data_IF_291308030602
#
_entry.id   IF_291308030602
#
_cell.length_a   1.000
_cell.length_b   1.000
_cell.length_c   1.000
_cell.angle_alpha   90.00
_cell.angle_beta   90.00
_cell.angle_gamma   90.00
#
_symmetry.space_group_name_H-M   'P 1'
#
loop_
_entity.id
_entity.type
_entity.pdbx_description
1 polymer ?
#
# COMPACT_ATOMS: atom_id res chain seq x y z
N UNK A 1 83.76 37.36 -54.58
CA UNK A 1 83.45 36.17 -54.17
C UNK A 1 83.74 35.68 -53.06
N UNK A 2 83.79 35.57 -52.01
CA UNK A 2 84.50 35.24 -50.60
C UNK A 2 84.53 33.65 -50.62
N UNK A 3 85.33 33.32 -50.46
CA UNK A 3 86.04 31.72 -50.56
C UNK A 3 86.03 31.54 -48.63
N UNK A 4 84.76 31.00 -48.73
CA UNK A 4 84.39 30.18 -47.42
C UNK A 4 85.26 29.07 -46.92
N UNK A 5 86.46 29.68 -45.99
CA UNK A 5 87.84 29.00 -45.27
C UNK A 5 86.47 27.96 -44.55
N UNK A 6 86.91 26.73 -44.73
CA UNK A 6 86.39 25.13 -44.22
C UNK A 6 86.37 25.22 -42.22
N UNK A 7 86.99 26.57 -42.17
CA UNK A 7 86.54 26.77 -40.48
C UNK A 7 85.30 27.41 -40.56
N UNK A 8 85.24 28.21 -41.41
CA UNK A 8 83.54 28.87 -41.35
C UNK A 8 82.54 28.16 -41.40
N UNK A 9 82.36 27.13 -42.44
CA UNK A 9 81.37 26.12 -42.43
C UNK A 9 81.28 24.91 -41.32
N UNK A 10 82.10 24.71 -40.87
CA UNK A 10 82.19 24.13 -39.64
C UNK A 10 81.65 24.71 -38.38
N UNK A 11 81.88 25.73 -38.32
CA UNK A 11 81.22 26.93 -36.90
C UNK A 11 79.63 27.06 -37.61
N UNK A 12 79.14 27.22 -39.05
CA UNK A 12 78.12 27.21 -39.05
C UNK A 12 77.01 26.16 -38.61
N UNK A 13 78.07 24.91 -39.06
CA UNK A 13 77.01 24.16 -38.80
C UNK A 13 77.08 23.73 -37.41
N UNK A 14 77.63 23.73 -36.69
CA UNK A 14 78.14 23.34 -35.26
C UNK A 14 76.82 24.65 -34.90
N UNK A 15 76.56 25.85 -34.97
CA UNK A 15 75.53 26.51 -34.79
C UNK A 15 74.36 26.27 -34.87
N UNK A 16 74.20 25.88 -36.07
CA UNK A 16 72.55 25.16 -36.65
C UNK A 16 72.46 23.75 -35.86
N UNK A 17 73.33 23.10 -35.49
CA UNK A 17 73.14 21.98 -34.94
C UNK A 17 72.40 22.09 -33.39
N UNK A 18 73.25 23.24 -32.37
CA UNK A 18 72.97 23.90 -31.54
C UNK A 18 71.87 24.91 -31.50
N UNK A 19 71.38 25.05 -32.42
CA UNK A 19 69.95 26.01 -32.48
C UNK A 19 69.35 25.02 -32.92
N UNK A 20 68.89 23.88 -33.23
CA UNK A 20 67.99 23.19 -33.58
C UNK A 20 67.52 22.43 -32.33
N UNK A 21 68.64 22.16 -31.54
CA UNK A 21 68.85 21.67 -29.93
C UNK A 21 68.21 22.52 -29.06
N UNK A 22 68.63 23.98 -29.36
CA UNK A 22 68.15 25.07 -28.50
C UNK A 22 66.30 24.99 -28.67
N UNK A 23 65.97 24.44 -29.54
CA UNK A 23 64.56 25.19 -30.75
C UNK A 23 63.60 23.51 -30.16
N UNK A 24 64.31 22.15 -30.35
CA UNK A 24 63.87 21.26 -29.49
C UNK A 24 64.02 21.20 -27.66
N UNK A 25 64.69 21.44 -27.31
CA UNK A 25 64.57 21.82 -25.92
C UNK A 25 63.45 23.20 -25.32
N UNK A 26 63.41 24.44 -26.01
CA UNK A 26 62.33 25.46 -25.71
C UNK A 26 61.05 24.65 -26.11
N UNK A 27 60.76 23.92 -27.10
CA UNK A 27 59.96 23.36 -27.77
C UNK A 27 59.24 22.15 -26.37
N UNK A 28 59.78 21.46 -26.02
CA UNK A 28 60.09 19.86 -24.69
C UNK A 28 59.70 20.75 -23.24
N UNK A 29 60.08 22.22 -23.58
CA UNK A 29 59.49 23.04 -22.13
C UNK A 29 57.80 23.51 -21.56
N UNK A 30 57.27 23.62 -22.96
CA UNK A 30 55.96 23.82 -22.90
C UNK A 30 55.29 22.38 -22.69
N UNK A 31 54.07 22.46 -21.90
CA UNK A 31 53.37 21.36 -21.90
C UNK A 31 51.54 22.25 -21.64
N UNK A 32 50.99 20.88 -21.97
CA UNK A 32 49.70 21.39 -22.49
C UNK A 32 48.68 20.39 -21.36
N UNK A 33 47.47 20.97 -20.23
CA UNK A 33 46.88 20.40 -19.63
C UNK A 33 45.72 20.51 -20.52
N UNK A 34 44.95 18.97 -20.44
CA UNK A 34 43.95 18.87 -21.24
C UNK A 34 42.43 19.93 -20.63
N UNK A 35 41.41 20.14 -21.45
CA UNK A 35 40.42 20.68 -20.06
C UNK A 35 39.81 19.83 -19.54
N UNK A 36 38.92 20.29 -18.84
CA UNK A 36 38.76 19.26 -17.20
C UNK A 36 39.65 18.62 -16.21
N UNK A 37 40.76 18.68 -16.14
CA UNK A 37 41.98 18.24 -15.77
C UNK A 37 42.89 19.51 -15.00
N UNK A 38 43.21 18.64 -13.54
CA UNK A 38 43.57 19.83 -12.74
C UNK A 38 45.42 18.96 -12.78
N UNK A 39 46.57 19.85 -12.79
CA UNK A 39 47.53 19.06 -12.59
C UNK A 39 48.44 19.67 -11.22
N UNK A 40 49.41 18.81 -10.78
CA UNK A 40 50.43 19.50 -10.27
C UNK A 40 51.73 18.76 -11.12
N UNK A 41 53.02 19.99 -11.12
CA UNK A 41 53.62 20.22 -12.02
C UNK A 41 54.70 19.30 -11.00
N UNK A 42 55.34 18.12 -11.52
CA UNK A 42 56.84 17.16 -10.87
C UNK A 42 57.87 17.53 -11.82
N UNK A 43 58.86 17.50 -10.77
CA UNK A 43 60.40 17.67 -11.98
C UNK A 43 60.78 16.38 -11.72
N UNK A 44 61.16 15.57 -12.97
CA UNK A 44 62.15 14.11 -12.81
C UNK A 44 63.42 13.83 -13.18
N UNK A 45 63.95 15.10 -12.80
CA UNK A 45 65.54 15.09 -12.39
C UNK A 45 65.20 15.35 -10.95
N UNK A 46 64.87 16.30 -10.49
CA UNK A 46 65.33 15.74 -9.04
C UNK A 46 64.31 14.94 -7.85
N UNK A 47 63.14 14.80 -8.91
CA UNK A 47 62.26 13.62 -7.96
C UNK A 47 61.29 14.63 -7.43
N UNK A 48 61.26 15.61 -7.38
CA UNK A 48 60.43 16.75 -6.27
C UNK A 48 59.37 17.38 -7.16
N UNK A 49 57.76 17.53 -6.20
CA UNK A 49 56.69 17.96 -6.54
C UNK A 49 57.00 19.60 -6.55
N UNK A 50 56.26 20.34 -7.15
CA UNK A 50 55.79 21.65 -7.05
C UNK A 50 54.69 22.01 -5.98
N UNK A 51 54.83 22.11 -4.77
CA UNK A 51 54.03 22.53 -4.08
C UNK A 51 53.33 23.59 -3.69
N UNK A 52 53.41 24.49 -4.61
CA UNK A 52 52.85 26.11 -4.65
C UNK A 52 51.81 26.46 -5.24
N UNK A 53 51.93 25.46 -6.28
CA UNK A 53 51.10 25.25 -7.45
C UNK A 53 49.78 24.58 -8.13
N UNK A 54 49.04 24.31 -7.84
CA UNK A 54 47.88 23.73 -9.09
C UNK A 54 47.72 24.30 -10.37
N UNK A 55 47.60 23.83 -11.18
CA UNK A 55 47.45 23.75 -12.59
C UNK A 55 45.92 23.56 -13.25
N UNK A 56 45.34 24.36 -13.46
CA UNK A 56 44.19 24.44 -14.33
C UNK A 56 44.43 23.91 -15.99
N UNK A 57 43.73 23.90 -16.38
CA UNK A 57 43.31 23.94 -18.07
C UNK A 57 44.10 24.99 -18.77
N UNK A 58 45.12 24.54 -19.68
CA UNK A 58 45.70 25.76 -20.42
C UNK A 58 47.35 25.39 -21.29
N UNK A 59 47.86 25.99 -21.47
CA UNK A 59 49.47 25.53 -22.13
C UNK A 59 50.27 26.33 -20.94
N UNK A 60 51.41 25.76 -20.14
CA UNK A 60 52.06 25.92 -19.51
C UNK A 60 53.56 26.03 -19.79
N UNK A 61 54.61 26.68 -19.37
CA UNK A 61 56.25 26.92 -19.62
C UNK A 61 56.73 26.41 -18.34
N UNK A 62 57.08 24.83 -18.52
CA UNK A 62 57.09 24.44 -16.95
C UNK A 62 58.47 23.90 -16.94
N UNK A 63 59.64 24.16 -18.25
CA UNK A 63 60.79 23.75 -18.41
C UNK A 63 61.35 22.88 -18.33
N UNK A 64 62.52 22.20 -18.50
CA UNK A 64 62.99 21.00 -19.03
C UNK A 64 63.64 19.98 -17.74
N UNK A 65 62.18 18.90 -18.05
CA UNK A 65 62.31 17.74 -17.16
C UNK A 65 61.16 18.26 -16.34
N UNK A 66 60.29 18.79 -16.77
CA UNK A 66 58.93 18.81 -15.30
C UNK A 66 57.80 18.58 -16.40
N UNK A 67 57.07 17.52 -15.31
CA UNK A 67 55.86 17.02 -16.50
C UNK A 67 54.68 17.33 -15.20
N UNK A 68 53.49 16.95 -15.73
CA UNK A 68 51.93 17.16 -15.04
C UNK A 68 51.83 15.91 -14.49
N UNK A 69 51.42 16.04 -13.70
CA UNK A 69 50.45 14.53 -12.84
C UNK A 69 48.95 15.30 -12.69
N UNK A 70 48.34 14.84 -13.95
CA UNK A 70 47.23 15.17 -14.00
C UNK A 70 45.77 14.32 -13.24
N UNK A 71 45.09 15.09 -12.51
CA UNK A 71 43.80 14.85 -12.12
C UNK A 71 42.82 15.09 -12.80
N UNK A 72 41.06 14.03 -12.85
CA UNK A 72 40.14 15.29 -13.28
C UNK A 72 39.77 16.17 -12.05
N UNK A 73 38.92 17.21 -13.04
CA UNK A 73 38.01 18.04 -12.35
C UNK A 73 36.62 17.86 -12.30
N UNK A 74 36.20 17.21 -12.89
CA UNK A 74 34.92 16.57 -13.12
C UNK A 74 34.43 15.37 -11.80
N UNK A 75 33.55 15.46 -11.51
CA UNK A 75 33.03 14.42 -10.53
C UNK A 75 33.25 12.86 -11.72
N UNK A 76 34.09 11.70 -10.55
CA UNK A 76 34.35 10.35 -10.94
C UNK A 76 33.34 9.65 -10.22
N UNK A 77 33.09 8.71 -10.74
CA UNK A 77 32.04 8.13 -10.62
C UNK A 77 32.24 6.60 -10.05
N UNK A 78 32.09 5.76 -9.28
CA UNK A 78 32.40 4.58 -8.83
C UNK A 78 31.33 3.76 -8.05
N UNK A 79 30.83 2.90 -8.57
CA UNK A 79 30.09 1.84 -8.48
C UNK A 79 31.37 0.60 -7.16
N UNK A 80 30.29 0.10 -6.11
CA UNK A 80 31.24 -1.23 -5.56
C UNK A 80 29.89 -1.98 -5.19
N UNK A 81 30.24 -3.23 -5.86
CA UNK A 81 29.14 -4.06 -5.70
C UNK A 81 29.62 -5.24 -4.76
N UNK A 82 28.84 -5.55 -3.90
CA UNK A 82 28.34 -7.08 -2.98
C UNK A 82 29.47 -6.52 -1.84
N UNK A 83 29.39 -5.45 -0.99
CA UNK A 83 29.72 -4.79 0.24
C UNK A 83 28.87 -5.65 1.05
N UNK A 84 29.52 -6.50 1.74
CA UNK A 84 29.49 -7.51 2.99
C UNK A 84 29.29 -6.69 4.12
N UNK A 85 28.37 -6.58 4.43
CA UNK A 85 27.94 -5.41 6.17
C UNK A 85 27.30 -6.53 7.11
N UNK A 86 27.68 -6.34 8.36
CA UNK A 86 27.09 -6.99 9.34
C UNK A 86 25.91 -6.18 10.11
N UNK A 87 24.93 -6.27 10.39
CA UNK A 87 23.91 -5.35 11.24
C UNK A 87 23.69 -6.06 12.95
N UNK A 88 23.27 -5.39 13.37
CA UNK A 88 23.38 -5.25 14.95
C UNK A 88 22.66 -6.11 15.56
N UNK A 89 22.00 -6.76 14.45
CA UNK A 89 21.46 -8.65 15.09
C UNK A 89 22.39 -9.47 14.55
N UNK A 90 23.60 -9.23 14.11
CA UNK A 90 24.80 -10.13 13.71
C UNK A 90 24.19 -10.52 12.21
N UNK A 91 23.26 -10.18 11.43
CA UNK A 91 23.19 -11.06 10.24
C UNK A 91 24.22 -10.45 9.13
N UNK A 92 24.33 -11.01 7.71
CA UNK A 92 24.89 -10.25 6.81
C UNK A 92 24.57 -9.48 6.14
N UNK A 93 24.49 -8.53 5.20
CA UNK A 93 23.52 -8.22 4.05
C UNK A 93 24.51 -7.39 3.50
N UNK A 94 24.48 -7.84 2.44
CA UNK A 94 25.24 -7.17 0.86
C UNK A 94 24.78 -6.24 0.46
N UNK A 95 25.26 -4.97 0.04
CA UNK A 95 25.00 -3.90 0.16
C UNK A 95 25.96 -3.26 -1.66
N UNK A 96 24.55 -2.78 -2.60
CA UNK A 96 25.45 -2.15 -3.70
C UNK A 96 24.73 -0.82 -3.56
N UNK A 97 26.59 0.24 -4.15
CA UNK A 97 26.17 1.48 -3.95
C UNK A 97 26.54 1.94 -5.35
N UNK A 98 26.44 3.04 -6.04
CA UNK A 98 26.72 3.82 -6.77
C UNK A 98 27.62 5.29 -5.92
N UNK A 99 28.27 5.90 -6.16
CA UNK A 99 28.24 6.92 -6.12
C UNK A 99 29.38 7.51 -6.65
N UNK A 100 29.45 9.62 -6.65
CA UNK A 100 29.98 10.37 -7.40
C UNK A 100 30.54 11.57 -6.36
N UNK A 101 32.21 11.62 -6.66
CA UNK A 101 33.07 12.31 -5.87
C UNK A 101 33.90 13.26 -6.75
N UNK A 102 33.79 14.17 -5.98
CA UNK A 102 34.92 15.59 -6.68
C UNK A 102 36.41 15.73 -5.68
N UNK A 103 37.38 15.45 -6.41
CA UNK A 103 38.80 15.89 -5.96
C UNK A 103 38.68 17.41 -5.96
N UNK A 104 38.79 18.01 -4.45
CA UNK A 104 39.38 19.43 -3.76
C UNK A 104 40.84 20.17 -4.88
N UNK A 105 40.37 20.78 -5.61
CA UNK A 105 41.83 21.58 -5.86
C UNK A 105 42.98 21.71 -5.14
N UNK A 106 42.21 22.50 -3.52
CA UNK A 106 43.29 23.35 -2.99
C UNK A 106 43.68 22.15 -2.30
N UNK A 107 43.29 21.38 -1.95
CA UNK A 107 44.37 19.92 -1.32
C UNK A 107 44.51 18.56 -2.47
N UNK A 108 45.27 19.23 -3.53
CA UNK A 108 45.38 18.30 -3.94
C UNK A 108 46.68 17.43 -4.45
N UNK A 109 47.67 18.77 -3.84
CA UNK A 109 49.54 18.68 -3.18
C UNK A 109 49.20 17.55 -2.62
N UNK A 110 48.33 17.85 -1.25
CA UNK A 110 48.12 16.67 -0.11
C UNK A 110 47.71 15.47 -0.35
N UNK A 111 46.53 15.26 -1.41
CA UNK A 111 46.34 14.14 -1.77
C UNK A 111 47.53 13.45 -2.12
N UNK A 112 48.36 14.30 -3.24
CA UNK A 112 48.99 13.32 -4.09
C UNK A 112 50.30 12.72 -3.21
N UNK A 113 51.00 13.90 -1.97
CA UNK A 113 51.69 13.19 -0.95
C UNK A 113 51.38 12.08 -0.55
N UNK A 114 50.22 12.21 0.23
CA UNK A 114 49.39 10.99 0.98
C UNK A 114 49.30 9.78 0.09
N UNK A 115 48.54 9.68 -1.30
CA UNK A 115 48.00 8.73 -1.54
C UNK A 115 48.38 8.47 -3.07
N UNK A 116 49.20 9.53 -3.96
CA UNK A 116 49.90 9.64 -5.15
C UNK A 116 48.67 9.01 -6.33
N UNK A 117 49.05 8.56 -7.08
CA UNK A 117 47.92 7.72 -7.77
C UNK A 117 46.97 6.47 -7.44
N UNK A 118 46.96 6.31 -6.58
CA UNK A 118 46.18 5.11 -5.52
C UNK A 118 44.87 6.09 -4.65
N UNK A 119 44.70 7.19 -5.56
CA UNK A 119 43.47 7.76 -4.40
C UNK A 119 41.97 6.67 -4.15
N UNK A 120 42.00 6.29 -6.24
CA UNK A 120 40.33 5.62 -5.89
C UNK A 120 40.38 3.99 -4.85
N UNK A 121 41.24 3.50 -5.27
CA UNK A 121 41.45 2.39 -4.43
C UNK A 121 41.53 2.59 -2.58
N UNK A 122 42.15 3.94 -2.48
CA UNK A 122 41.72 4.27 -0.86
C UNK A 122 40.15 5.22 -0.73
N UNK A 123 39.65 5.56 -1.37
CA UNK A 123 37.92 6.29 -1.73
C UNK A 123 37.11 4.67 -1.89
N UNK A 124 37.67 3.94 -2.43
CA UNK A 124 36.66 2.86 -2.10
C UNK A 124 36.72 2.24 -0.90
N UNK A 125 38.16 2.11 -0.15
CA UNK A 125 38.05 1.44 0.72
C UNK A 125 37.11 2.63 1.81
N UNK A 126 37.24 3.91 1.60
CA UNK A 126 36.96 4.84 2.75
C UNK A 126 35.52 4.34 2.70
N UNK A 127 34.94 4.69 1.62
CA UNK A 127 33.29 4.45 0.89
C UNK A 127 32.88 2.91 1.87
N UNK A 128 33.41 1.93 1.59
CA UNK A 128 32.80 0.78 1.99
C UNK A 128 33.33 0.13 3.86
N UNK A 129 34.41 1.12 4.50
CA UNK A 129 34.43 1.46 5.82
C UNK A 129 33.33 1.93 6.20
N UNK A 130 33.26 3.32 6.34
CA UNK A 130 32.11 3.89 6.43
C UNK A 130 30.21 3.04 6.39
N UNK A 131 30.34 2.79 4.79
CA UNK A 131 28.85 1.74 5.06
C UNK A 131 28.92 0.72 6.14
N UNK A 132 30.00 -0.17 6.40
CA UNK A 132 30.02 -1.24 7.09
C UNK A 132 29.81 -0.52 8.90
N UNK A 133 30.38 0.85 9.01
CA UNK A 133 30.17 1.40 10.38
C UNK A 133 28.99 1.76 10.43
N UNK A 134 27.94 2.23 9.65
CA UNK A 134 26.90 2.58 9.67
C UNK A 134 25.89 1.96 9.61
N UNK A 135 25.76 0.28 9.12
CA UNK A 135 25.13 -0.45 8.80
C UNK A 135 25.18 -1.76 9.75
N UNK A 136 25.97 -1.61 10.99
CA UNK A 136 26.21 -2.19 12.20
C UNK A 136 24.78 -1.29 13.44
N UNK A 137 24.19 -0.62 12.92
CA UNK A 137 23.78 0.32 13.95
C UNK A 137 22.22 0.59 13.54
N UNK A 138 22.01 -0.41 12.33
CA UNK A 138 20.39 -0.94 12.21
C UNK A 138 20.10 -2.34 12.27
N UNK A 139 19.00 -2.72 12.66
CA UNK A 139 18.73 -4.03 12.51
C UNK A 139 18.20 -4.30 10.96
N UNK A 140 18.37 -5.89 11.10
CA UNK A 140 18.27 -6.46 9.88
C UNK A 140 16.21 -6.71 9.27
N UNK A 141 15.36 -6.82 10.12
CA UNK A 141 14.03 -6.99 10.28
C UNK A 141 13.78 -5.88 11.90
N UNK A 142 12.88 -5.12 11.41
CA UNK A 142 12.27 -4.26 10.17
C UNK A 142 13.05 -3.35 9.39
N UNK A 143 14.03 -2.63 9.89
CA UNK A 143 14.50 -1.31 9.40
C UNK A 143 15.10 -1.73 7.71
N UNK A 144 15.70 -2.60 6.88
CA UNK A 144 16.28 -2.64 6.20
C UNK A 144 14.95 -3.53 5.03
N UNK A 145 13.80 -3.35 5.74
CA UNK A 145 12.73 -3.90 5.23
C UNK A 145 11.74 -2.37 4.59
N UNK A 146 11.26 -1.84 6.03
CA UNK A 146 10.68 -0.73 6.27
C UNK A 146 10.93 0.67 5.89
N UNK A 147 12.44 0.78 6.53
CA UNK A 147 13.08 1.65 6.80
C UNK A 147 14.14 2.15 5.84
N UNK A 148 14.27 1.58 4.25
CA UNK A 148 15.41 1.76 3.59
C UNK A 148 15.71 2.88 3.05
N UNK A 149 14.89 4.25 3.33
CA UNK A 149 15.39 5.91 2.77
C UNK A 149 16.50 6.28 3.91
N UNK A 150 15.63 5.72 5.36
CA UNK A 150 16.50 6.54 6.07
C UNK A 150 17.92 5.86 6.38
N UNK A 151 17.73 4.49 6.49
CA UNK A 151 19.40 4.13 6.13
C UNK A 151 19.90 4.49 5.25
N UNK A 152 19.67 4.89 3.64
CA UNK A 152 20.71 5.40 2.68
C UNK A 152 20.58 6.82 2.97
N UNK A 153 19.95 7.68 3.77
CA UNK A 153 20.19 9.05 4.17
C UNK A 153 21.36 8.99 4.96
N UNK A 154 21.11 7.77 5.74
CA UNK A 154 22.41 7.37 7.44
C UNK A 154 23.49 7.32 6.44
N UNK A 155 23.54 6.57 5.43
CA UNK A 155 24.73 5.62 4.96
C UNK A 155 25.59 6.90 4.37
N UNK A 156 24.34 7.64 3.25
CA UNK A 156 24.68 9.09 2.78
C UNK A 156 25.58 10.06 3.12
N UNK A 157 25.18 9.76 5.05
CA UNK A 157 25.79 11.37 5.69
C UNK A 157 27.22 10.89 6.15
N UNK A 158 27.50 9.59 6.69
CA UNK A 158 28.31 8.54 6.79
C UNK A 158 29.59 8.78 5.76
N UNK A 159 28.74 8.99 4.70
CA UNK A 159 29.88 8.78 3.59
C UNK A 159 30.04 10.12 3.37
N UNK A 160 29.21 11.39 3.15
CA UNK A 160 29.98 12.72 3.02
C UNK A 160 31.10 13.14 4.31
N UNK A 161 30.82 12.62 5.78
CA UNK A 161 31.63 13.05 6.36
C UNK A 161 32.76 12.26 6.19
N UNK A 162 32.67 11.05 5.87
CA UNK A 162 33.85 10.40 5.45
C UNK A 162 34.99 10.65 4.40
N UNK A 163 34.42 11.56 3.51
CA UNK A 163 35.05 12.56 1.88
C UNK A 163 35.54 14.12 2.70
N UNK A 164 34.45 14.22 3.21
CA UNK A 164 35.74 15.54 3.99
C UNK A 164 36.44 15.93 4.57
N UNK A 165 36.22 14.47 5.25
CA UNK A 165 37.93 14.29 6.27
C UNK A 165 38.89 14.15 4.95
N UNK A 166 38.80 13.52 3.62
CA UNK A 166 39.75 12.83 3.04
C UNK A 166 39.86 13.82 1.80
N UNK A 167 39.49 14.99 1.73
CA UNK A 167 40.24 15.63 0.84
C UNK A 167 39.51 15.92 -0.58
N UNK A 168 38.10 15.64 -0.61
CA UNK A 168 37.36 14.96 -1.48
C UNK A 168 36.27 15.65 -1.35
N UNK A 169 35.28 15.81 -2.22
CA UNK A 169 33.94 15.87 -1.88
C UNK A 169 32.76 14.84 -2.63
N UNK A 170 31.98 14.81 -1.59
CA UNK A 170 30.89 14.07 -2.32
C UNK A 170 29.61 14.81 -2.57
N UNK A 171 29.75 14.32 -4.41
CA UNK A 171 28.65 15.14 -4.98
C UNK A 171 27.56 14.28 -4.94
N UNK A 172 27.38 13.20 -5.42
CA UNK A 172 26.21 12.01 -5.11
C UNK A 172 26.26 10.78 -4.93
N UNK A 173 24.85 10.15 -3.90
CA UNK A 173 25.08 9.04 -3.75
C UNK A 173 23.84 8.03 -3.18
N UNK A 174 23.82 7.22 -3.84
CA UNK A 174 23.01 6.09 -4.27
C UNK A 174 23.50 4.69 -3.64
N UNK A 175 22.05 4.28 -3.17
CA UNK A 175 21.90 3.11 -2.79
C UNK A 175 20.86 2.09 -3.88
N UNK A 176 21.86 1.10 -4.49
CA UNK A 176 21.34 0.59 -6.10
C UNK A 176 20.26 -0.48 -5.31
N UNK A 177 21.44 -1.18 -4.60
CA UNK A 177 20.55 -3.00 -4.16
C UNK A 177 21.37 -3.03 -2.66
N UNK A 178 19.91 -3.50 -2.09
CA UNK A 178 20.69 -3.91 -0.77
C UNK A 178 19.86 -5.78 -0.99
N UNK A 179 20.99 -6.90 -0.85
CA UNK A 179 20.47 -8.05 -0.77
C UNK A 179 20.75 -9.06 0.82
N UNK A 180 19.42 -9.41 1.04
CA UNK A 180 19.75 -10.09 2.45
C UNK A 180 19.88 -11.43 2.03
N UNK A 181 20.55 -12.48 2.97
CA UNK A 181 20.81 -13.95 3.05
C UNK A 181 19.37 -14.66 2.69
N UNK A 182 19.25 -15.48 1.92
CA UNK A 182 17.85 -16.39 1.86
C UNK A 182 17.11 -16.71 2.76
N UNK A 183 17.88 -16.97 3.93
CA UNK A 183 17.23 -17.93 4.86
C UNK A 183 16.43 -16.30 5.50
N UNK A 184 16.89 -15.24 5.79
CA UNK A 184 16.33 -14.33 6.33
C UNK A 184 15.01 -13.34 5.66
N UNK A 185 15.60 -13.71 4.15
CA UNK A 185 14.80 -13.10 3.52
C UNK A 185 13.13 -13.90 3.68
N UNK A 186 13.44 -15.12 3.30
CA UNK A 186 12.22 -15.87 3.71
C UNK A 186 11.24 -15.91 4.84
N UNK A 187 12.06 -15.65 5.87
CA UNK A 187 11.65 -15.72 7.30
C UNK A 187 10.51 -14.22 7.42
N UNK A 188 11.50 -13.45 6.50
CA UNK A 188 10.58 -11.83 6.01
C UNK A 188 9.13 -12.05 5.78
N UNK A 189 9.59 -13.24 4.43
CA UNK A 189 7.83 -13.56 3.57
C UNK A 189 7.09 -14.39 4.48
N UNK A 190 7.70 -14.99 5.18
CA UNK A 190 6.94 -16.02 5.96
C UNK A 190 5.79 -15.06 6.51
N UNK A 191 6.23 -14.08 7.70
CA UNK A 191 5.93 -13.32 8.58
C UNK A 191 5.20 -12.25 8.00
N UNK A 192 5.12 -11.91 6.78
CA UNK A 192 4.07 -11.24 5.85
C UNK A 192 2.92 -11.84 5.39
N UNK A 193 3.37 -12.94 4.77
CA UNK A 193 2.17 -13.84 5.11
C UNK A 193 1.09 -14.35 6.00
N UNK A 194 2.00 -14.79 7.04
CA UNK A 194 0.70 -14.83 8.39
C UNK A 194 0.33 -13.44 8.86
N UNK A 195 0.84 -12.37 8.44
CA UNK A 195 0.43 -10.84 8.80
C UNK A 195 -0.78 -10.65 8.17
N UNK A 196 -0.57 -11.21 6.49
CA UNK A 196 -1.88 -11.03 5.68
C UNK A 196 -3.00 -12.03 5.88
N UNK A 197 -2.59 -13.30 5.95
CA UNK A 197 -3.70 -13.93 6.79
C UNK A 197 -4.22 -13.70 7.74
N UNK A 198 -3.64 -13.44 8.86
CA UNK A 198 -4.57 -12.97 10.07
C UNK A 198 -5.41 -11.71 9.42
N UNK A 199 -4.90 -10.70 8.50
CA UNK A 199 -6.17 -9.72 8.22
C UNK A 199 -6.78 -10.08 7.68
N UNK A 200 -6.40 -11.37 6.75
CA UNK A 200 -7.76 -11.83 5.47
C UNK A 200 -8.93 -12.27 6.77
N UNK A 201 -8.56 -12.99 7.91
CA UNK A 201 -9.03 -14.05 8.66
C UNK A 201 -10.17 -12.91 9.11
N UNK A 202 -9.55 -12.02 10.04
CA UNK A 202 -10.40 -10.38 10.51
C UNK A 202 -11.24 -9.98 9.68
N UNK A 203 -11.10 -9.64 8.41
CA UNK A 203 -11.76 -9.12 7.44
C UNK A 203 -13.33 -10.16 6.96
N UNK A 204 -12.70 -11.90 7.21
CA UNK A 204 -13.80 -12.55 6.42
C UNK A 204 -14.24 -12.94 8.12
N UNK A 205 -13.92 -12.76 9.00
CA UNK A 205 -14.95 -12.81 10.37
C UNK A 205 -16.11 -11.32 10.48
N UNK A 206 -15.60 -10.57 10.04
CA UNK A 206 -16.27 -9.14 9.73
C UNK A 206 -17.29 -8.92 8.62
N UNK A 207 -16.61 -9.74 7.61
CA UNK A 207 -17.88 -9.94 6.70
C UNK A 207 -18.92 -10.66 6.75
N UNK A 208 -18.70 -12.14 7.84
CA UNK A 208 -19.66 -13.12 8.23
C UNK A 208 -20.52 -12.38 9.51
N UNK A 209 -20.10 -11.42 10.54
CA UNK A 209 -20.61 -10.83 11.37
C UNK A 209 -21.90 -9.88 10.31
N UNK A 210 -21.43 -9.05 9.63
CA UNK A 210 -22.42 -8.11 8.77
C UNK A 210 -23.20 -9.11 8.22
N UNK A 211 -23.02 -10.22 7.37
CA UNK A 211 -23.85 -11.08 6.52
C UNK A 211 -24.94 -11.59 7.90
N UNK A 212 -24.43 -11.85 9.15
CA UNK A 212 -25.46 -12.38 9.74
C UNK A 212 -26.41 -11.09 10.15
N UNK A 213 -25.99 -10.09 10.88
CA UNK A 213 -26.55 -8.95 11.11
C UNK A 213 -27.99 -8.69 9.83
N UNK A 214 -27.47 -8.87 8.75
CA UNK A 214 -28.38 -8.35 7.83
C UNK A 214 -29.10 -9.21 7.34
N UNK A 215 -28.75 -10.59 7.86
CA UNK A 215 -29.99 -11.74 7.96
C UNK A 215 -30.73 -11.61 9.21
N UNK A 216 -30.27 -11.31 10.37
CA UNK A 216 -31.25 -11.15 11.32
C UNK A 216 -31.95 -10.14 11.40
N UNK A 217 -31.71 -8.79 10.57
CA UNK A 217 -32.66 -7.61 9.80
C UNK A 217 -33.79 -7.96 8.98
N UNK A 218 -33.44 -8.78 8.24
CA UNK A 218 -34.23 -9.00 7.17
C UNK A 218 -35.22 -10.90 7.71
N UNK A 219 -34.87 -11.40 9.10
CA UNK A 219 -35.57 -12.26 9.46
C UNK A 219 -36.76 -11.90 10.63
N UNK A 220 -35.93 -10.04 11.07
CA UNK A 220 -37.20 -9.50 11.89
C UNK A 220 -37.93 -9.02 11.41
N UNK A 221 -37.83 -7.96 9.54
CA UNK A 221 -38.66 -7.56 9.02
C UNK A 221 -39.32 -8.52 8.51
N UNK A 222 -39.56 -9.71 8.28
CA UNK A 222 -40.42 -10.78 7.57
C UNK A 222 -41.19 -11.63 8.98
N UNK A 223 -40.88 -11.44 10.12
CA UNK A 223 -41.58 -11.35 11.71
C UNK A 223 -42.40 -10.33 11.69
N UNK A 224 -41.92 -9.10 11.83
CA UNK A 224 -42.97 -7.84 11.44
C UNK A 224 -43.93 -8.08 10.51
N UNK A 225 -43.86 -8.47 9.45
CA UNK A 225 -44.74 -8.91 8.40
C UNK A 225 -46.10 -9.59 8.44
N UNK A 226 -45.46 -11.17 9.12
CA UNK A 226 -46.14 -11.65 9.20
C UNK A 226 -47.14 -11.29 10.46
N UNK A 227 -46.75 -10.87 11.57
CA UNK A 227 -48.07 -10.00 12.58
C UNK A 227 -48.34 -8.90 12.25
N UNK A 228 -48.32 -8.16 11.03
CA UNK A 228 -49.07 -7.29 11.01
C UNK A 228 -49.86 -7.79 9.81
N UNK A 229 -49.64 -8.71 9.35
CA UNK A 229 -50.69 -9.11 8.07
C UNK A 229 -51.34 -10.28 9.05
N UNK A 230 -51.30 -10.46 10.22
CA UNK A 230 -52.21 -11.50 11.12
C UNK A 230 -53.03 -10.26 11.55
N UNK A 231 -52.66 -9.51 12.50
CA UNK A 231 -53.16 -8.63 13.36
C UNK A 231 -54.52 -7.49 12.02
N UNK A 232 -54.15 -7.63 11.05
CA UNK A 232 -55.10 -7.07 9.50
C UNK A 232 -55.67 -8.38 8.69
N UNK A 233 -55.87 -9.06 9.46
CA UNK A 233 -56.66 -10.58 9.04
C UNK A 233 -57.73 -10.65 10.41
N UNK A 234 -57.24 -10.49 11.73
CA UNK A 234 -57.72 -10.54 12.56
C UNK A 234 -58.84 -9.25 12.96
N UNK A 235 -58.71 -8.04 12.02
CA UNK A 235 -58.99 -6.96 12.65
C UNK A 235 -60.41 -6.97 11.21
N UNK A 236 -59.79 -7.16 10.35
CA UNK A 236 -60.88 -7.81 9.06
C UNK A 236 -62.06 -8.69 9.43
N UNK A 237 -61.68 -9.93 10.13
CA UNK A 237 -62.40 -10.87 10.53
C UNK A 237 -63.72 -10.26 11.59
N UNK A 238 -63.26 -9.32 12.42
CA UNK A 238 -64.21 -8.57 13.67
C UNK A 238 -64.69 -7.91 12.77
N UNK A 239 -64.43 -7.00 11.82
CA UNK A 239 -65.13 -5.92 11.06
C UNK A 239 -65.93 -6.59 10.57
N UNK A 240 -66.04 -7.73 9.80
CA UNK A 240 -67.11 -8.73 8.90
C UNK A 240 -67.90 -8.99 10.54
N UNK A 241 -67.44 -9.71 11.29
CA UNK A 241 -68.24 -10.32 12.47
C UNK A 241 -68.96 -8.66 12.55
N UNK A 242 -68.85 -7.96 13.08
CA UNK A 242 -69.34 -7.41 13.32
C UNK A 242 -70.48 -6.15 12.83
N UNK A 243 -70.06 -6.27 11.44
CA UNK A 243 -71.50 -5.78 10.31
C UNK A 243 -72.25 -6.65 9.77
N UNK A 244 -72.05 -7.88 10.20
CA UNK A 244 -72.78 -9.62 10.09
C UNK A 244 -73.74 -9.27 11.25
N UNK A 245 -73.23 -8.86 12.32
CA UNK A 245 -74.30 -8.98 14.10
C UNK A 245 -75.06 -7.73 13.77
N UNK A 246 -74.40 -6.46 13.30
CA UNK A 246 -75.49 -5.40 12.94
C UNK A 246 -76.63 -5.53 12.07
N UNK A 247 -75.96 -6.48 10.90
CA UNK A 247 -77.13 -6.81 9.84
C UNK A 247 -78.26 -7.81 10.45
N UNK A 248 -77.72 -8.25 11.09
CA UNK A 248 -78.88 -9.82 11.44
C UNK A 248 -79.25 -8.73 12.47
N UNK A 249 -78.98 -7.66 13.64
CA UNK A 249 -80.10 -7.27 14.47
C UNK A 249 -80.45 -5.91 13.46
N UNK A 250 -80.73 -5.72 12.15
CA UNK A 250 -81.37 -4.63 11.52
C UNK A 250 -82.30 -5.48 11.57
N UNK A 251 -82.07 -7.02 10.42
CA UNK A 251 -82.98 -7.83 10.16
C UNK A 251 -83.80 -7.67 11.59
N UNK A 252 -83.29 -8.59 12.06
CA UNK A 252 -84.65 -9.07 13.26
C UNK A 252 -85.32 -8.07 13.87
N UNK A 253 -84.56 -6.94 14.59
CA UNK A 253 -85.63 -5.42 14.47
C UNK A 253 -86.89 -5.17 13.65
N UNK A 254 -86.30 -5.21 11.87
CA UNK A 254 -87.39 -4.83 10.86
C UNK A 254 -88.34 -6.21 10.87
N UNK A 255 -87.71 -7.21 11.36
CA UNK A 255 -88.90 -8.55 10.71
C UNK A 255 -89.99 -8.64 12.16
N UNK A 256 -89.19 -8.01 13.72
CA UNK A 256 -90.19 -7.97 14.77
C UNK A 256 -91.06 -6.81 14.93
N UNK A 257 -90.74 -5.59 14.27
CA UNK A 257 -92.04 -4.67 13.86
C UNK A 257 -92.74 -4.88 12.82
N UNK A 258 -92.15 -5.72 11.54
CA UNK A 258 -93.36 -6.49 10.80
C UNK A 258 -94.40 -7.44 11.38
N UNK A 259 -94.21 -7.82 12.19
CA UNK A 259 -94.66 -9.38 12.82
C UNK A 259 -95.79 -8.43 14.10
N UNK A 260 -95.39 -7.61 14.82
CA UNK A 260 -96.19 -6.76 15.36
C UNK A 260 -97.22 -6.08 14.92
N UNK A 261 -96.77 -5.43 14.16
CA UNK A 261 -97.87 -5.03 12.26
C UNK A 261 -99.21 -5.99 12.22
N UNK A 262 -98.31 -6.59 11.73
CA UNK A 262 -99.39 -7.82 11.68
C UNK A 262 -100.18 -8.22 12.58
N UNK A 263 -99.73 -8.58 13.41
CA UNK A 263 -100.77 -8.95 14.81
C UNK A 263 -101.61 -7.86 15.22
N UNK A 264 -101.07 -6.52 15.14
CA UNK A 264 -102.18 -5.91 15.15
C UNK A 264 -103.41 -5.69 14.50
N UNK A 265 -102.96 -5.50 12.84
CA UNK A 265 -103.55 -5.49 11.76
C UNK A 265 -104.48 -6.19 11.91
N UNK A 266 -104.32 -7.97 11.83
CA UNK A 266 -105.57 -8.71 11.91
C UNK A 266 -105.63 -9.70 13.09
N UNK A 267 -105.69 -8.63 14.34
CA UNK A 267 -105.92 -9.37 15.84
C UNK A 267 -105.53 -10.79 16.35
N UNK A 268 -104.46 -10.90 15.51
CA UNK A 268 -103.66 -12.55 16.29
C UNK A 268 -103.04 -12.26 17.53
N UNK A 269 -103.48 -13.58 18.29
CA UNK A 269 -103.15 -13.95 19.28
C UNK A 269 -102.00 -14.55 19.21
N UNK A 270 -101.44 -14.38 20.48
CA UNK A 270 -99.60 -14.81 20.33
C UNK A 270 -99.53 -16.55 19.89
N UNK A 271 -100.38 -17.16 20.35
CA UNK A 271 -100.08 -18.58 19.41
C UNK A 271 -100.18 -18.47 18.08
N UNK A 272 -100.98 -17.75 17.30
CA UNK A 272 -101.31 -17.87 16.09
C UNK A 272 -99.92 -16.74 15.84
N UNK A 273 -99.31 -16.05 16.01
CA UNK A 273 -97.95 -15.41 15.65
C UNK A 273 -97.37 -16.24 15.59
N UNK A 274 -96.79 -17.18 16.58
CA UNK A 274 -96.21 -18.36 16.84
C UNK A 274 -96.09 -19.32 15.43
N UNK A 275 -97.59 -19.95 15.33
CA UNK A 275 -98.02 -20.63 14.49
C UNK A 275 -97.09 -20.08 13.10
N UNK A 276 -97.98 -18.86 12.62
CA UNK A 276 -97.24 -18.22 11.36
C UNK A 276 -95.80 -18.05 10.89
N UNK A 277 -94.52 -18.22 12.18
CA UNK A 277 -93.74 -18.03 12.13
C UNK A 277 -92.98 -19.68 11.93
N UNK A 278 -93.86 -20.48 12.34
CA UNK A 278 -93.36 -22.13 12.47
C UNK A 278 -93.46 -22.32 10.83
N UNK A 279 -94.81 -21.38 9.78
CA UNK A 279 -94.97 -21.88 8.87
C UNK A 279 -93.87 -20.83 8.00
N UNK A 280 -93.58 -20.30 8.42
CA UNK A 280 -92.83 -19.46 7.36
C UNK A 280 -91.25 -19.85 7.84
N UNK A 281 -91.09 -20.42 8.87
CA UNK A 281 -89.39 -21.08 8.41
C UNK A 281 -89.42 -21.86 7.58
N UNK A 282 -90.42 -23.02 7.67
CA UNK A 282 -91.12 -24.13 6.71
C UNK A 282 -91.23 -23.79 5.39
N UNK A 283 -91.63 -22.90 5.34
CA UNK A 283 -91.95 -22.36 3.41
C UNK A 283 -91.14 -21.29 2.96
N UNK A 284 -89.71 -21.02 3.56
CA UNK A 284 -88.98 -20.39 3.40
C UNK A 284 -88.01 -21.29 2.50
N UNK A 285 -87.76 -21.16 1.54
CA UNK A 285 -86.99 -21.65 0.39
C UNK A 285 -85.69 -21.74 1.08
N UNK A 286 -85.03 -21.22 1.78
CA UNK A 286 -83.80 -21.42 2.29
C UNK A 286 -83.33 -22.12 3.07
N UNK A 287 -84.15 -23.30 3.38
CA UNK A 287 -84.00 -24.31 4.29
C UNK A 287 -83.65 -25.25 3.39
N UNK A 288 -82.24 -25.04 3.14
CA UNK A 288 -80.91 -26.51 3.12
C UNK A 288 -80.91 -27.41 3.36
N UNK A 289 -81.72 -28.53 3.34
CA UNK A 289 -81.15 -29.80 4.47
C UNK A 289 -81.18 -30.09 5.74
N UNK A 290 -82.47 -28.85 6.17
CA UNK A 290 -83.57 -29.04 7.17
C UNK A 290 -84.29 -30.49 7.45
N UNK A 291 -83.86 -31.16 8.26
CA UNK A 291 -84.69 -32.61 8.23
C UNK A 291 -85.72 -32.09 9.71
N UNK A 292 -87.14 -31.89 8.68
CA UNK A 292 -87.65 -31.85 9.55
C UNK A 292 -87.98 -32.79 10.76
N UNK A 293 -87.73 -33.27 11.73
CA UNK A 293 -88.27 -34.12 12.38
C UNK A 293 -89.71 -33.98 13.31
N UNK A 294 -90.17 -33.83 12.96
CA UNK A 294 -92.11 -33.37 13.40
C UNK A 294 -92.31 -35.14 14.08
N UNK A 295 -92.43 -34.63 15.67
CA UNK A 295 -93.20 -35.61 16.42
C UNK A 295 -92.22 -36.60 17.13
N UNK A 296 -91.19 -36.68 17.78
CA UNK A 296 -90.39 -36.25 18.92
C UNK A 296 -90.95 -36.18 20.07
N UNK A 297 -92.01 -37.77 20.80
CA UNK A 297 -92.13 -37.89 21.28
C UNK A 297 -91.11 -37.82 22.48
N UNK A 298 -90.63 -37.71 24.09
CA UNK A 298 -89.72 -37.79 24.76
C UNK A 298 -88.59 -38.93 24.87
N UNK A 299 -88.54 -39.61 24.07
CA UNK A 299 -87.80 -40.90 23.70
C UNK A 299 -86.54 -40.48 22.82
N UNK A 300 -86.44 -39.27 22.22
CA UNK A 300 -85.49 -39.45 21.26
C UNK A 300 -84.16 -37.98 22.19
N UNK A 301 -84.63 -37.06 23.57
CA UNK A 301 -84.45 -35.97 23.76
C UNK A 301 -82.74 -36.65 24.47
N UNK A 302 -83.68 -38.24 25.15
CA UNK A 302 -82.33 -38.75 25.90
C UNK A 302 -81.16 -39.53 25.03
N UNK A 303 -81.63 -39.73 24.25
CA UNK A 303 -80.61 -40.32 23.06
C UNK A 303 -79.33 -39.01 22.49
N UNK A 304 -79.86 -38.02 22.36
CA UNK A 304 -79.69 -36.76 21.91
C UNK A 304 -78.14 -36.18 22.99
N UNK A 305 -79.04 -36.40 24.46
CA UNK A 305 -78.34 -36.13 25.59
C UNK A 305 -76.87 -36.36 26.01
N UNK A 306 -77.34 -38.05 25.65
CA UNK A 306 -76.41 -39.36 26.04
C UNK A 306 -75.55 -39.12 24.73
N UNK A 307 -75.57 -38.75 23.86
CA UNK A 307 -74.56 -38.81 22.40
C UNK A 307 -73.55 -37.33 22.42
N UNK A 308 -74.04 -36.55 23.27
CA UNK A 308 -73.01 -35.21 23.44
C UNK A 308 -72.20 -35.22 24.65
N UNK A 309 -72.47 -36.51 25.56
CA UNK A 309 -71.61 -36.22 26.88
C UNK A 309 -70.69 -37.26 26.63
N UNK A 310 -70.16 -38.61 25.27
CA UNK A 310 -69.68 -39.00 25.22
C UNK A 310 -68.55 -38.49 24.15
N UNK A 311 -68.04 -37.24 23.64
CA UNK A 311 -67.58 -36.71 22.85
C UNK A 311 -66.38 -35.76 23.07
N UNK A 312 -66.03 -35.86 24.42
CA UNK A 312 -64.76 -35.43 25.34
C UNK A 312 -63.54 -36.40 25.00
#
# INVERSE_FOLDING_TARGET
MAQITGGDTCFIITFMILYIISVGLFGGAFKILEPLNMAIARNNVRSTIDSDKVYLNGRYFLGLGMEFISYPTTAIQMEIDDVSCSTSDKQSVYIDIACQYQLNSDDLVTLYKERQLSYESFYERTVTEAIKEETVNWETNPDFYHNREEIAAAIKTRVEDAFSGNLATLVDFQVLKIDLPDATEQKIIDTIVEEQENTLAEYQQDASVIRKEATNEADKATAQVAVINAEAEAEAALLVATAEAYAFEVVLNATSESLVDLANGMNLTASDLLRYLWYDVIASDDAGDKELVVGLDGVLRDQLAASLVNSD
#
